data_IF_043592627904
#
_entry.id   IF_043592627904
#
_cell.length_a   1.000
_cell.length_b   1.000
_cell.length_c   1.000
_cell.angle_alpha   90.00
_cell.angle_beta   90.00
_cell.angle_gamma   90.00
#
_symmetry.space_group_name_H-M   'P 1'
#
loop_
_entity.id
_entity.type
_entity.pdbx_description
1 polymer ?
#
# COMPACT_ATOMS: atom_id res chain seq x y z
N UNK A 1 24.01 3.50 -31.84
CA UNK A 1 23.07 2.71 -30.47
C UNK A 1 22.86 3.67 -29.48
N UNK A 2 21.30 3.75 -29.60
CA UNK A 2 20.85 4.44 -27.90
C UNK A 2 20.40 3.37 -27.03
N UNK A 3 21.53 3.09 -26.01
CA UNK A 3 21.16 2.32 -25.08
C UNK A 3 20.40 2.78 -23.90
N UNK A 4 18.83 2.40 -24.22
CA UNK A 4 17.85 2.82 -22.99
C UNK A 4 17.99 2.36 -21.91
N UNK A 5 17.95 3.36 -20.79
CA UNK A 5 18.44 2.39 -19.50
C UNK A 5 17.63 1.61 -19.02
N UNK A 6 18.15 0.72 -17.96
CA UNK A 6 17.51 -0.53 -17.19
C UNK A 6 16.64 0.35 -16.35
N UNK A 7 16.14 1.06 -15.98
CA UNK A 7 14.84 1.93 -15.45
C UNK A 7 13.81 1.24 -14.83
N UNK A 8 13.23 0.36 -15.42
CA UNK A 8 11.71 -0.26 -15.22
C UNK A 8 11.86 -1.39 -14.08
N UNK A 9 12.59 -2.24 -14.19
CA UNK A 9 13.28 -3.35 -13.29
C UNK A 9 13.45 -2.97 -11.85
N UNK A 10 14.37 -2.08 -11.80
CA UNK A 10 14.66 -1.87 -10.75
C UNK A 10 13.54 -0.62 -9.77
N UNK A 11 12.89 0.06 -10.55
CA UNK A 11 12.08 0.53 -10.31
C UNK A 11 10.97 -0.56 -9.51
N UNK A 12 10.32 -1.51 -10.07
CA UNK A 12 9.79 -2.51 -9.53
C UNK A 12 9.79 -3.11 -8.38
N UNK A 13 11.48 -3.28 -8.33
CA UNK A 13 11.83 -3.99 -7.17
C UNK A 13 12.01 -3.21 -6.54
N UNK A 14 12.18 -1.71 -6.03
CA UNK A 14 12.23 -1.04 -5.40
C UNK A 14 10.60 -0.71 -4.76
N UNK A 15 9.50 -0.77 -5.64
CA UNK A 15 8.28 -0.32 -4.69
C UNK A 15 7.63 -1.77 -4.26
N UNK A 16 8.40 -2.63 -4.66
CA UNK A 16 8.02 -4.12 -3.90
C UNK A 16 8.88 -4.01 -2.53
N UNK A 17 10.06 -3.96 -2.42
CA UNK A 17 10.86 -3.77 -1.22
C UNK A 17 10.61 -2.61 -0.72
N UNK A 18 9.94 -1.40 -1.12
CA UNK A 18 9.75 -0.38 0.06
C UNK A 18 8.42 0.17 0.14
N UNK A 19 7.25 -0.60 -0.27
CA UNK A 19 6.02 -0.27 0.05
C UNK A 19 5.56 -1.37 0.78
N UNK A 20 5.09 -2.57 0.22
CA UNK A 20 4.61 -3.98 0.88
C UNK A 20 5.35 -4.65 1.83
N UNK A 21 6.89 -4.76 1.72
CA UNK A 21 7.10 -5.47 2.57
C UNK A 21 7.45 -4.59 3.80
N UNK A 22 7.84 -3.44 4.03
CA UNK A 22 7.41 -2.84 5.55
C UNK A 22 5.96 -3.22 6.22
N UNK A 23 4.74 -2.95 5.43
CA UNK A 23 3.16 -3.30 5.92
C UNK A 23 3.43 -5.19 6.42
N UNK A 24 3.73 -5.87 5.77
CA UNK A 24 3.83 -7.00 5.58
C UNK A 24 4.71 -7.27 6.82
N UNK A 25 5.80 -6.87 6.93
CA UNK A 25 6.97 -6.60 8.32
C UNK A 25 6.17 -6.41 9.76
N UNK A 26 5.33 -4.73 9.81
CA UNK A 26 4.72 -4.68 10.59
C UNK A 26 3.49 -5.37 10.84
N UNK A 27 2.55 -6.03 10.14
CA UNK A 27 1.19 -6.94 10.59
C UNK A 27 2.02 -8.07 11.02
N UNK A 28 3.21 -8.76 10.97
CA UNK A 28 3.78 -10.32 11.01
C UNK A 28 4.46 -9.74 12.79
N UNK A 29 4.97 -8.80 12.81
CA UNK A 29 6.03 -8.47 13.80
C UNK A 29 5.10 -7.58 15.17
N UNK A 30 4.14 -6.62 14.99
CA UNK A 30 3.94 -6.15 15.62
C UNK A 30 2.29 -5.64 15.69
N UNK A 31 1.61 -5.47 16.97
CA UNK A 31 0.09 -5.51 16.90
C UNK A 31 -0.22 -3.69 16.33
N UNK A 32 -1.08 -3.38 15.87
CA UNK A 32 -1.33 -1.80 15.33
C UNK A 32 -1.99 -1.09 16.36
N UNK A 33 -2.08 -2.16 17.51
CA UNK A 33 -2.67 -1.40 18.87
C UNK A 33 -1.47 -0.90 19.51
N UNK A 34 -0.60 -0.92 19.85
CA UNK A 34 0.55 -1.01 20.00
C UNK A 34 1.10 0.78 20.11
N UNK A 35 0.17 1.70 19.59
CA UNK A 35 0.80 3.18 19.01
C UNK A 35 2.64 3.34 18.71
N UNK A 36 2.72 2.35 17.72
CA UNK A 36 3.79 2.35 17.17
C UNK A 36 4.54 3.46 16.30
N UNK A 37 5.94 4.49 16.47
CA UNK A 37 6.34 5.43 15.84
C UNK A 37 6.27 5.37 14.40
N UNK A 38 5.47 6.20 13.70
CA UNK A 38 5.55 6.12 12.06
C UNK A 38 7.38 6.03 11.90
N UNK A 39 8.04 6.55 12.65
CA UNK A 39 9.86 6.31 12.60
C UNK A 39 10.11 5.15 12.32
N UNK A 40 9.53 4.08 12.74
CA UNK A 40 9.72 2.68 12.80
C UNK A 40 9.82 2.16 11.15
N UNK A 41 9.04 2.28 10.87
CA UNK A 41 8.50 2.38 9.34
C UNK A 41 8.96 3.27 8.51
N UNK A 42 9.25 4.05 8.67
CA UNK A 42 10.45 5.08 7.71
C UNK A 42 11.90 4.50 7.52
N UNK A 43 12.18 3.83 8.50
CA UNK A 43 13.67 3.41 8.59
C UNK A 43 13.66 2.63 7.26
N UNK A 44 13.17 1.53 7.03
CA UNK A 44 13.03 0.78 5.79
C UNK A 44 13.07 1.05 4.18
N UNK A 45 12.70 2.44 3.59
CA UNK A 45 12.75 2.71 2.38
C UNK A 45 14.24 3.95 3.04
N UNK A 46 14.66 4.03 3.64
CA UNK A 46 15.53 5.01 3.97
C UNK A 46 16.80 3.94 4.09
N UNK A 47 16.95 2.59 4.51
CA UNK A 47 18.19 1.29 4.45
C UNK A 47 17.79 0.79 3.22
N UNK A 48 16.96 1.12 2.84
CA UNK A 48 17.09 -0.14 1.29
C UNK A 48 17.52 1.43 0.49
N UNK A 49 17.67 2.54 0.53
CA UNK A 49 18.37 3.72 -0.34
C UNK A 49 19.68 2.83 -0.93
N UNK A 50 20.84 2.79 0.24
CA UNK A 50 21.86 3.23 -0.59
C UNK A 50 22.21 1.40 -1.90
N UNK A 51 21.60 0.71 -1.43
CA UNK A 51 21.38 -0.68 -2.38
C UNK A 51 20.48 -0.14 -3.51
N UNK A 52 19.63 0.24 -4.00
CA UNK A 52 19.53 1.54 -5.03
C UNK A 52 20.12 1.89 -5.56
N UNK A 53 20.54 2.71 -5.22
CA UNK A 53 22.01 3.51 -5.72
C UNK A 53 22.79 3.20 -6.07
N UNK A 54 23.17 2.19 -4.80
CA UNK A 54 24.16 1.05 -5.13
C UNK A 54 23.92 0.40 -7.15
N UNK A 55 23.29 -0.15 -7.44
CA UNK A 55 22.45 -1.03 -8.13
C UNK A 55 22.31 0.10 -9.96
N UNK A 56 21.57 1.37 -9.41
CA UNK A 56 21.85 2.09 -10.33
C UNK A 56 22.90 2.39 -10.87
N UNK A 57 23.81 3.29 -10.29
CA UNK A 57 25.30 3.57 -10.71
C UNK A 57 26.21 2.82 -11.40
N UNK A 58 25.86 1.20 -10.50
CA UNK A 58 26.51 0.02 -11.08
C UNK A 58 26.10 -0.70 -12.58
N UNK A 59 25.09 0.66 -13.01
CA UNK A 59 24.46 -0.26 -14.39
C UNK A 59 24.67 0.89 -15.15
N UNK A 60 25.34 1.68 -15.27
CA UNK A 60 25.33 2.95 -15.69
C UNK A 60 26.79 2.87 -16.75
N UNK A 61 26.97 3.24 -17.86
CA UNK A 61 27.95 3.22 -18.98
C UNK A 61 29.38 4.42 -18.38
N UNK A 62 30.46 3.48 -17.47
CA UNK A 62 31.15 4.68 -17.27
C UNK A 62 31.61 5.35 -18.38
N UNK A 63 31.97 6.41 -17.70
CA UNK A 63 32.73 7.87 -18.44
C UNK A 63 33.90 8.24 -17.12
N UNK A 64 35.09 7.81 -18.02
CA UNK A 64 36.25 7.65 -17.20
C UNK A 64 36.54 9.26 -16.94
N UNK A 65 36.95 9.36 -15.80
CA UNK A 65 37.31 11.14 -14.78
C UNK A 65 36.18 11.33 -14.08
N UNK A 66 36.84 12.10 -13.04
CA UNK A 66 35.61 13.48 -12.67
C UNK A 66 34.39 14.06 -12.68
N UNK A 67 34.18 14.01 -13.73
CA UNK A 67 32.73 14.36 -14.40
C UNK A 67 32.18 13.33 -14.76
N UNK A 68 32.53 12.14 -15.01
CA UNK A 68 31.86 10.81 -15.45
C UNK A 68 31.45 10.15 -13.99
N UNK A 69 32.33 10.33 -12.94
CA UNK A 69 31.45 9.81 -11.62
C UNK A 69 30.62 10.71 -11.09
N UNK A 70 30.62 11.88 -11.25
CA UNK A 70 29.89 13.06 -10.65
C UNK A 70 28.61 13.10 -10.98
N UNK A 71 28.63 12.65 -12.51
CA UNK A 71 27.11 12.72 -13.17
C UNK A 71 26.47 11.11 -12.54
N UNK A 72 27.42 9.94 -12.82
CA UNK A 72 26.95 8.62 -12.06
C UNK A 72 26.35 8.92 -11.08
N UNK A 73 26.97 9.85 -10.00
CA UNK A 73 26.33 9.41 -8.22
C UNK A 73 25.21 10.33 -8.12
N UNK A 74 25.56 12.10 -9.21
CA UNK A 74 24.54 13.04 -9.13
C UNK A 74 22.94 12.02 -9.45
N UNK A 75 23.15 11.50 -10.47
CA UNK A 75 21.95 10.82 -11.59
C UNK A 75 21.09 9.79 -10.55
N UNK A 76 21.87 9.09 -9.81
CA UNK A 76 22.04 7.78 -9.00
C UNK A 76 21.28 8.00 -7.57
N UNK A 77 21.56 9.17 -7.03
CA UNK A 77 21.28 10.17 -5.71
C UNK A 77 19.97 10.56 -6.18
N UNK A 78 19.72 11.35 -7.47
CA UNK A 78 18.65 11.96 -7.44
C UNK A 78 17.51 11.15 -8.18
N UNK A 79 17.13 10.09 -8.49
CA UNK A 79 16.38 9.29 -8.87
C UNK A 79 16.09 8.49 -7.89
N UNK A 80 17.31 7.61 -6.62
CA UNK A 80 17.26 7.24 -5.34
C UNK A 80 16.30 8.05 -4.68
N UNK A 81 16.37 9.57 -4.19
CA UNK A 81 16.27 10.91 -4.04
C UNK A 81 14.25 10.29 -4.10
N UNK A 82 13.93 11.07 -5.13
CA UNK A 82 13.05 10.72 -6.05
C UNK A 82 11.57 9.47 -5.75
N UNK A 83 12.50 8.42 -5.62
CA UNK A 83 11.82 7.00 -5.09
C UNK A 83 11.95 7.02 -3.44
N UNK A 84 12.84 7.50 -2.80
CA UNK A 84 12.71 7.66 -1.19
C UNK A 84 11.47 8.62 -1.12
N UNK A 85 11.45 9.73 -2.09
CA UNK A 85 10.30 10.81 -1.42
C UNK A 85 8.85 10.26 -1.98
N UNK A 86 8.75 9.50 -3.03
CA UNK A 86 7.68 8.76 -3.70
C UNK A 86 7.31 7.72 -2.57
N UNK A 87 7.83 7.12 -1.73
CA UNK A 87 7.63 6.50 -0.43
C UNK A 87 7.45 6.86 0.56
N UNK A 88 8.26 7.46 1.01
CA UNK A 88 7.67 8.61 2.10
C UNK A 88 6.41 9.33 2.11
N UNK A 89 6.31 9.83 0.44
CA UNK A 89 4.93 10.46 0.18
C UNK A 89 3.77 9.14 0.62
N UNK A 90 4.19 8.27 -0.20
CA UNK A 90 2.95 7.29 0.01
C UNK A 90 2.80 6.85 1.50
N UNK A 91 3.65 6.79 2.35
CA UNK A 91 3.58 6.50 4.10
C UNK A 91 2.68 7.91 4.52
N UNK A 92 3.24 8.67 4.15
CA UNK A 92 2.77 10.43 4.32
C UNK A 92 0.87 9.64 3.96
N UNK A 93 0.55 9.38 2.86
CA UNK A 93 -0.51 9.76 2.42
C UNK A 93 -1.71 8.32 2.17
N UNK A 94 -0.99 7.42 2.61
CA UNK A 94 -1.57 5.92 3.03
C UNK A 94 -1.81 5.13 3.75
N UNK A 95 -0.41 5.55 4.80
CA UNK A 95 -1.13 4.53 6.67
C UNK A 95 -1.37 6.01 7.38
N UNK A 96 -2.58 5.72 8.17
CA UNK A 96 -2.91 6.57 9.18
C UNK A 96 -2.15 6.39 10.47
N UNK A 97 -0.95 6.67 10.09
CA UNK A 97 0.32 7.05 11.21
C UNK A 97 0.11 8.26 12.14
N UNK A 98 -0.02 7.96 13.25
CA UNK A 98 -0.06 8.99 14.23
C UNK A 98 1.35 9.36 14.81
N UNK A 99 1.86 10.68 15.41
CA UNK A 99 2.88 10.87 15.85
C UNK A 99 3.66 11.63 14.85
N UNK A 100 5.18 12.39 15.43
CA UNK A 100 6.29 13.10 14.39
C UNK A 100 7.11 12.42 13.69
N UNK A 101 6.65 12.19 12.67
CA UNK A 101 7.78 11.68 11.57
C UNK A 101 8.73 13.21 11.32
N UNK A 102 10.24 12.76 11.60
CA UNK A 102 11.11 13.40 11.44
C UNK A 102 11.69 13.72 9.32
N UNK A 103 10.60 13.86 8.64
CA UNK A 103 10.41 13.57 7.13
C UNK A 103 11.80 13.96 6.31
N UNK A 104 12.12 15.17 6.89
CA UNK A 104 13.14 16.12 6.63
C UNK A 104 14.67 15.05 6.82
N UNK A 105 14.59 14.70 8.25
CA UNK A 105 15.73 13.61 8.76
C UNK A 105 15.66 12.44 7.88
N UNK A 106 14.58 11.59 7.61
CA UNK A 106 14.78 10.29 6.78
C UNK A 106 15.05 10.57 5.47
N UNK A 107 14.39 11.79 4.66
CA UNK A 107 14.79 12.45 3.29
C UNK A 107 16.41 12.38 3.31
N UNK A 108 17.09 13.56 4.25
CA UNK A 108 18.30 13.59 4.29
C UNK A 108 19.30 12.44 4.40
N UNK A 109 19.20 11.39 6.01
CA UNK A 109 19.60 10.28 5.65
C UNK A 109 19.92 9.35 4.73
N UNK A 110 18.47 9.16 3.99
CA UNK A 110 17.99 8.02 3.00
C UNK A 110 19.04 9.00 1.93
N UNK A 111 19.16 10.49 1.58
CA UNK A 111 20.36 11.09 0.45
C UNK A 111 21.27 10.77 0.55
N UNK A 112 21.88 10.48 1.72
CA UNK A 112 23.35 10.62 2.45
C UNK A 112 23.68 9.00 2.15
N UNK A 113 23.12 8.22 2.50
CA UNK A 113 23.22 6.82 1.88
C UNK A 113 22.97 6.24 0.57
N UNK A 114 22.27 7.36 0.03
CA UNK A 114 22.46 7.50 -1.49
C UNK A 114 23.41 7.16 -1.74
N UNK A 115 23.80 8.36 -1.76
CA UNK A 115 25.80 8.96 -2.15
C UNK A 115 26.40 8.18 -2.16
N UNK A 116 26.49 7.39 -0.86
CA UNK A 116 27.18 6.29 -0.02
C UNK A 116 27.25 4.86 -1.41
N UNK A 117 25.99 4.63 -1.17
CA UNK A 117 25.72 3.15 -2.15
C UNK A 117 26.21 3.84 -3.69
N UNK A 118 25.93 5.16 -4.07
CA UNK A 118 26.61 5.49 -5.67
C UNK A 118 27.33 5.45 -6.02
N UNK A 119 28.43 5.63 -4.30
CA UNK A 119 29.95 5.64 -4.91
C UNK A 119 30.44 4.12 -4.62
N UNK A 120 29.85 3.04 -3.99
CA UNK A 120 30.13 1.96 -4.06
C UNK A 120 29.83 0.85 -5.29
N UNK A 121 28.40 1.18 -5.94
CA UNK A 121 27.52 0.80 -6.89
C UNK A 121 29.09 1.45 -8.13
N UNK A 122 28.97 2.60 -8.49
CA UNK A 122 30.41 3.42 -9.02
C UNK A 122 31.59 2.39 -9.22
N UNK A 123 32.51 2.36 -8.48
CA UNK A 123 33.31 1.51 -7.55
C UNK A 123 33.60 0.27 -8.07
N UNK A 124 32.37 -0.73 -8.40
CA UNK A 124 32.15 -2.55 -8.38
C UNK A 124 31.79 -2.42 -9.68
N UNK A 125 30.88 -1.35 -9.79
CA UNK A 125 30.65 -1.61 -11.41
C UNK A 125 31.77 -2.06 -12.93
N UNK A 126 33.13 -1.49 -12.44
CA UNK A 126 33.80 -1.69 -13.19
C UNK A 126 34.21 -3.47 -13.12
N UNK A 127 33.51 -4.13 -12.70
CA UNK A 127 34.29 -5.62 -12.12
C UNK A 127 33.09 -6.78 -12.59
N UNK A 128 31.47 -6.10 -13.06
CA UNK A 128 30.96 -6.77 -13.36
C UNK A 128 30.00 -7.35 -14.86
N UNK A 129 30.23 -8.48 -15.49
CA UNK A 129 30.07 -8.42 -17.08
C UNK A 129 29.07 -7.64 -17.63
N UNK A 130 29.31 -7.35 -18.60
CA UNK A 130 28.43 -6.66 -19.44
C UNK A 130 27.61 -7.67 -19.54
N UNK A 131 25.95 -7.59 -19.36
CA UNK A 131 25.22 -8.81 -19.49
C UNK A 131 24.14 -7.42 -20.56
N UNK A 132 24.75 -8.30 -21.83
CA UNK A 132 23.80 -7.76 -23.00
C UNK A 132 23.03 -9.10 -23.34
N UNK A 133 22.33 -9.83 -22.60
CA UNK A 133 22.25 -11.02 -22.84
C UNK A 133 20.42 -10.36 -23.05
N UNK A 134 20.08 -11.27 -23.97
CA UNK A 134 18.86 -10.88 -24.58
C UNK A 134 17.59 -11.23 -23.90
N UNK A 135 16.58 -10.43 -23.44
CA UNK A 135 15.12 -10.51 -22.57
C UNK A 135 14.89 -12.11 -22.14
N UNK A 136 15.92 -12.35 -20.95
CA UNK A 136 15.81 -13.65 -20.39
C UNK A 136 14.14 -13.28 -19.81
N UNK A 137 13.90 -15.28 -20.20
CA UNK A 137 12.42 -15.82 -19.34
C UNK A 137 11.81 -15.28 -17.74
N UNK A 138 13.15 -14.66 -17.55
CA UNK A 138 13.08 -13.92 -15.63
C UNK A 138 12.29 -12.89 -15.73
N UNK A 139 12.54 -12.32 -16.75
CA UNK A 139 11.76 -10.86 -17.21
C UNK A 139 10.18 -10.91 -16.90
N UNK A 140 9.85 -11.99 -17.09
CA UNK A 140 8.34 -12.39 -17.29
C UNK A 140 8.18 -13.23 -15.79
N UNK A 141 9.03 -13.88 -15.40
CA UNK A 141 8.81 -14.57 -13.92
C UNK A 141 8.81 -13.45 -12.96
N UNK A 142 9.84 -12.17 -12.91
CA UNK A 142 9.96 -11.74 -11.64
C UNK A 142 8.56 -10.17 -12.20
N UNK A 143 8.08 -10.40 -13.24
CA UNK A 143 7.01 -9.45 -13.50
C UNK A 143 5.47 -9.96 -12.58
N UNK A 144 5.38 -11.40 -13.43
CA UNK A 144 4.59 -12.08 -12.97
C UNK A 144 4.81 -12.45 -11.65
N UNK A 145 5.51 -12.97 -10.83
CA UNK A 145 5.70 -12.33 -9.21
C UNK A 145 5.04 -11.13 -8.72
N UNK A 146 5.75 -10.18 -9.01
CA UNK A 146 5.82 -9.05 -8.41
C UNK A 146 4.05 -8.25 -8.86
N UNK A 147 3.22 -8.71 -9.81
CA UNK A 147 1.61 -8.57 -10.04
C UNK A 147 1.08 -9.29 -8.86
N UNK A 148 1.49 -10.77 -8.76
CA UNK A 148 0.55 -11.57 -8.11
C UNK A 148 0.79 -11.18 -6.14
N UNK A 149 2.21 -10.99 -6.28
CA UNK A 149 2.28 -10.07 -4.99
C UNK A 149 1.81 -8.98 -4.65
N UNK A 150 1.84 -7.99 -5.48
CA UNK A 150 1.54 -6.48 -5.52
C UNK A 150 -0.08 -6.75 -5.35
N UNK A 151 -0.97 -7.64 -6.15
CA UNK A 151 -2.26 -7.89 -6.02
C UNK A 151 -3.04 -8.19 -4.66
N UNK A 152 -2.47 -9.19 -3.96
CA UNK A 152 -2.49 -10.13 -3.14
C UNK A 152 -2.31 -8.96 -1.58
N UNK A 153 -1.06 -8.14 -2.00
CA UNK A 153 -0.96 -7.52 -0.60
C UNK A 153 -1.60 -6.66 -0.60
N UNK A 154 -2.14 -5.95 -1.84
CA UNK A 154 -2.97 -4.52 -1.84
C UNK A 154 -3.83 -4.31 -0.90
N UNK A 155 -4.66 -5.34 -0.96
CA UNK A 155 -5.94 -5.69 0.14
C UNK A 155 -5.44 -5.83 1.48
N UNK A 156 -4.25 -6.55 1.80
CA UNK A 156 -4.24 -6.63 3.34
C UNK A 156 -3.63 -5.26 4.06
N UNK A 157 -2.92 -4.39 2.63
CA UNK A 157 -2.37 -3.07 2.95
C UNK A 157 -3.52 -2.04 3.33
N UNK A 158 -4.84 -1.74 2.89
CA UNK A 158 -5.82 -1.20 2.47
C UNK A 158 -6.42 -1.82 4.05
N UNK A 159 -6.41 -2.59 4.33
CA UNK A 159 -7.14 -3.53 5.03
C UNK A 159 -6.34 -3.30 7.11
N UNK A 160 -5.22 -3.25 6.80
CA UNK A 160 -4.35 -3.11 7.92
C UNK A 160 -4.24 -1.45 8.00
N UNK A 161 -4.53 -0.55 7.21
CA UNK A 161 -4.38 1.09 7.39
C UNK A 161 -5.83 1.17 7.79
N UNK A 162 -6.69 0.33 6.99
CA UNK A 162 -8.12 0.88 8.09
C UNK A 162 -8.09 0.29 9.49
N UNK A 163 -8.07 -0.60 9.94
CA UNK A 163 -7.39 -1.40 11.25
C UNK A 163 -6.76 -0.12 12.01
N UNK A 164 -5.48 -0.02 12.05
CA UNK A 164 -4.80 1.00 12.49
C UNK A 164 -6.03 2.62 12.51
N UNK A 165 -6.33 2.82 11.83
CA UNK A 165 -6.73 3.98 11.69
C UNK A 165 -8.08 4.33 12.97
N UNK A 166 -8.88 2.83 13.44
CA UNK A 166 -10.09 2.69 14.12
C UNK A 166 -9.36 1.90 15.65
N UNK A 167 -8.32 1.56 15.66
CA UNK A 167 -7.24 1.01 16.77
C UNK A 167 -7.27 2.34 17.46
N UNK A 168 -7.84 2.61 18.74
CA UNK A 168 -7.22 3.15 19.54
C UNK A 168 -8.48 4.51 20.23
N UNK A 169 -9.59 4.63 19.98
CA UNK A 169 -10.82 5.13 19.83
C UNK A 169 -11.66 4.70 20.03
N UNK A 170 -11.97 4.14 21.14
CA UNK A 170 -13.51 3.82 21.30
C UNK A 170 -14.58 4.83 20.61
N UNK A 171 -15.67 4.04 19.61
CA UNK A 171 -16.60 4.66 19.18
C UNK A 171 -17.48 5.76 20.19
N UNK A 172 -17.77 6.60 19.68
CA UNK A 172 -19.12 7.43 20.62
C UNK A 172 -20.39 6.28 20.21
N UNK A 173 -20.48 5.58 21.48
CA UNK A 173 -21.82 4.61 21.11
C UNK A 173 -22.96 5.59 21.60
N UNK A 174 -23.96 5.11 20.47
CA UNK A 174 -25.47 6.04 20.76
C UNK A 174 -26.52 4.82 21.23
N UNK A 175 -25.58 3.45 21.09
CA UNK A 175 -26.60 2.24 21.16
C UNK A 175 -26.20 1.48 20.95
N UNK A 176 -27.36 0.07 20.82
CA UNK A 176 -26.63 -0.96 19.90
C UNK A 176 -27.87 -2.28 20.43
N UNK A 177 -27.48 -3.98 20.45
CA UNK A 177 -28.17 -5.08 20.26
C UNK A 177 -27.01 -5.97 21.14
N UNK A 178 -27.77 -6.71 21.90
CA UNK A 178 -26.27 -7.66 22.97
C UNK A 178 -25.97 -7.15 24.17
N UNK A 179 -25.19 -7.86 24.89
CA UNK A 179 -24.86 -8.07 26.70
C UNK A 179 -23.85 -7.27 26.64
N UNK A 180 -23.64 -6.70 25.86
CA UNK A 180 -22.02 -5.67 25.47
C UNK A 180 -22.87 -4.29 25.26
N UNK A 181 -23.70 -4.04 24.80
CA UNK A 181 -24.52 -2.87 24.69
C UNK A 181 -24.93 -2.20 25.20
N UNK A 182 -24.87 -0.46 25.86
CA UNK A 182 -25.75 0.22 26.80
C UNK A 182 -27.34 0.44 26.58
N UNK A 183 -27.58 -0.33 25.71
CA UNK A 183 -29.29 -0.35 25.50
C UNK A 183 -29.74 -1.68 24.92
N UNK A 184 -30.92 -1.84 24.97
CA UNK A 184 -31.38 -3.19 24.61
C UNK A 184 -32.31 -3.15 22.51
N UNK A 185 -31.46 -3.20 21.90
CA UNK A 185 -31.94 -2.81 20.46
C UNK A 185 -32.04 -1.68 20.22
N UNK A 186 -32.05 -0.68 20.94
CA UNK A 186 -32.34 1.20 20.26
C UNK A 186 -30.96 2.46 20.24
N UNK A 187 -31.17 3.34 20.07
CA UNK A 187 -29.88 4.12 19.63
C UNK A 187 -30.71 5.14 19.18
N UNK A 188 -30.24 6.63 19.41
CA UNK A 188 -30.50 8.23 19.41
C UNK A 188 -29.45 8.40 19.24
N UNK A 189 -29.51 9.36 17.72
CA UNK A 189 -28.72 9.97 16.78
C UNK A 189 -29.13 11.26 16.88
N UNK A 190 -28.02 12.13 16.71
CA UNK A 190 -28.69 13.45 17.34
C UNK A 190 -28.38 14.34 15.64
N UNK A 191 -27.96 13.58 14.55
CA UNK A 191 -28.48 14.05 13.19
C UNK A 191 -28.91 12.70 12.14
N UNK A 192 -28.97 13.84 11.15
CA UNK A 192 -29.52 12.69 9.79
C UNK A 192 -28.03 12.50 9.42
N UNK A 193 -27.68 11.25 8.74
CA UNK A 193 -26.44 11.10 8.43
C UNK A 193 -25.97 9.80 8.37
N UNK A 194 -24.41 9.37 8.33
CA UNK A 194 -23.79 8.08 8.42
C UNK A 194 -23.48 7.51 9.10
N UNK A 195 -23.56 6.60 10.32
CA UNK A 195 -23.23 5.66 11.09
C UNK A 195 -22.51 4.10 10.90
N UNK A 196 -21.80 4.11 11.85
CA UNK A 196 -20.76 2.49 11.96
C UNK A 196 -21.68 1.75 12.58
N UNK A 197 -21.61 0.39 12.73
CA UNK A 197 -22.00 -0.43 13.15
C UNK A 197 -20.68 -1.44 13.69
N UNK A 198 -20.89 -1.77 14.77
CA UNK A 198 -19.21 -2.59 15.40
C UNK A 198 -19.90 -3.50 16.01
N UNK A 199 -19.32 -4.41 15.68
CA UNK A 199 -19.15 -6.13 16.82
C UNK A 199 -18.08 -5.47 17.43
N UNK A 200 -18.63 -5.81 18.89
CA UNK A 200 -18.07 -6.00 20.07
C UNK A 200 -17.42 -7.60 20.66
N UNK A 201 -15.74 -7.47 20.84
CA UNK A 201 -16.00 -9.06 21.79
C UNK A 201 -16.19 -9.71 20.41
N UNK A 202 -16.08 -11.24 20.43
CA UNK A 202 -16.27 -12.09 19.56
C UNK A 202 -17.46 -12.55 18.41
N UNK A 203 -18.17 -11.20 18.57
CA UNK A 203 -19.27 -11.07 17.73
C UNK A 203 -18.77 -11.41 16.23
N UNK A 204 -19.96 -11.53 15.12
CA UNK A 204 -19.88 -11.84 13.96
C UNK A 204 -19.33 -10.72 13.08
N UNK A 205 -18.48 -10.70 12.06
CA UNK A 205 -17.73 -10.13 11.60
C UNK A 205 -18.96 -10.09 10.19
N UNK A 206 -19.89 -10.86 9.62
CA UNK A 206 -21.16 -10.41 8.78
C UNK A 206 -22.26 -10.81 9.41
N UNK A 207 -22.75 -9.34 9.97
CA UNK A 207 -24.31 -9.74 10.67
C UNK A 207 -25.06 -9.33 9.61
N UNK A 208 -26.34 -10.23 9.82
CA UNK A 208 -27.96 -9.93 9.28
C UNK A 208 -28.54 -8.69 10.36
N UNK A 209 -28.32 -7.67 9.42
CA UNK A 209 -28.53 -6.72 10.95
C UNK A 209 -29.55 -5.92 9.95
N UNK A 210 -30.36 -5.47 10.92
CA UNK A 210 -31.57 -4.71 9.81
C UNK A 210 -31.76 -3.30 11.03
N UNK A 211 -31.72 -2.07 10.42
CA UNK A 211 -32.21 -0.26 10.88
C UNK A 211 -33.63 0.29 10.79
N UNK A 212 -34.28 -0.11 11.93
CA UNK A 212 -35.88 0.53 11.71
C UNK A 212 -35.74 1.52 12.13
N UNK A 213 -36.90 3.17 11.87
CA UNK A 213 -37.07 4.16 12.38
C UNK A 213 -37.78 5.25 11.65
N UNK A 214 -37.40 6.28 12.73
CA UNK A 214 -38.23 7.34 12.07
C UNK A 214 -38.23 7.95 10.97
N UNK A 215 -38.66 7.20 10.26
CA UNK A 215 -39.08 7.54 8.65
C UNK A 215 -38.03 6.12 7.90
N UNK A 216 -38.78 5.06 8.21
CA UNK A 216 -38.85 3.95 7.46
C UNK A 216 -37.22 2.42 8.08
N UNK A 217 -36.98 1.73 6.91
CA UNK A 217 -35.91 1.05 7.26
C UNK A 217 -34.81 1.52 6.77
N UNK A 218 -33.23 1.26 7.16
CA UNK A 218 -32.67 2.01 6.37
C UNK A 218 -31.31 0.97 6.43
N UNK A 219 -31.14 0.05 5.21
CA UNK A 219 -30.20 -0.87 4.87
C UNK A 219 -28.75 -0.52 5.57
N UNK A 220 -27.94 -1.53 6.17
CA UNK A 220 -26.89 -1.53 6.46
C UNK A 220 -25.75 -2.12 5.34
N UNK A 221 -24.62 -1.48 4.69
CA UNK A 221 -23.61 -1.41 4.06
C UNK A 221 -22.73 -2.27 4.37
N UNK A 222 -22.19 -3.48 3.86
CA UNK A 222 -20.97 -3.86 4.27
C UNK A 222 -19.62 -3.31 4.17
N UNK A 223 -18.28 -3.02 4.90
CA UNK A 223 -17.38 -2.77 4.49
C UNK A 223 -16.13 -2.80 3.72
N UNK A 224 -16.15 -3.40 2.43
CA UNK A 224 -15.17 -4.03 1.67
C UNK A 224 -13.60 -3.39 1.84
N UNK A 225 -12.60 -4.20 1.84
CA UNK A 225 -12.33 -5.94 1.91
C UNK A 225 -12.50 -6.83 2.93
N UNK A 226 -13.18 -6.30 3.89
CA UNK A 226 -13.46 -7.04 5.19
C UNK A 226 -13.63 -6.47 6.49
N UNK A 227 -13.94 -6.95 7.47
CA UNK A 227 -14.08 -5.84 8.95
C UNK A 227 -12.85 -5.70 9.47
N UNK A 228 -12.28 -4.55 9.94
CA UNK A 228 -11.77 -3.95 11.09
C UNK A 228 -11.76 -3.80 11.75
N UNK A 229 -10.77 -4.20 12.90
CA UNK A 229 -10.99 -4.35 14.26
C UNK A 229 -10.34 -5.99 14.77
N UNK A 230 -9.73 -6.13 15.90
CA UNK A 230 -9.02 -7.64 16.12
C UNK A 230 -8.16 -8.69 16.54
N UNK A 231 -8.64 -7.56 18.01
CA UNK A 231 -8.47 -8.58 19.15
C UNK A 231 -9.12 -8.90 20.36
N UNK A 232 -9.41 -10.06 21.19
CA UNK A 232 -10.44 -10.63 21.90
C UNK A 232 -11.27 -9.41 22.89
N UNK A 233 -11.20 -7.89 22.70
CA UNK A 233 -11.53 -7.03 23.46
C UNK A 233 -12.17 -5.90 22.66
N UNK A 234 -11.98 -5.82 21.62
CA UNK A 234 -11.86 -4.56 20.73
C UNK A 234 -12.95 -4.41 19.83
N UNK A 235 -13.52 -3.35 19.68
CA UNK A 235 -14.66 -3.02 18.38
C UNK A 235 -14.34 -3.42 17.26
N UNK A 236 -15.03 -4.18 16.54
CA UNK A 236 -15.03 -4.49 15.12
C UNK A 236 -15.73 -3.59 14.13
N UNK A 237 -15.77 -2.53 12.96
CA UNK A 237 -16.19 -2.25 12.09
C UNK A 237 -16.40 -3.30 10.97
N UNK A 238 -18.10 -3.69 11.10
CA UNK A 238 -18.57 -4.65 10.29
C UNK A 238 -19.66 -3.94 9.27
N UNK A 239 -20.35 -3.31 9.25
CA UNK A 239 -21.04 -1.95 8.40
C UNK A 239 -21.34 -0.39 8.75
N UNK A 240 -21.97 0.14 7.57
CA UNK A 240 -22.59 1.49 7.84
C UNK A 240 -23.64 1.45 7.40
N UNK A 241 -24.64 2.44 7.98
CA UNK A 241 -25.88 2.56 7.80
C UNK A 241 -26.32 4.07 7.80
N UNK A 242 -26.54 4.39 6.95
CA UNK A 242 -27.62 5.68 6.69
C UNK A 242 -28.73 6.15 7.29
N UNK A 243 -28.93 6.84 7.88
CA UNK A 243 -30.49 7.42 8.70
C UNK A 243 -30.60 8.58 8.34
N UNK A 244 -31.75 8.65 7.50
CA UNK A 244 -32.60 10.19 7.52
C UNK A 244 -32.75 11.19 7.87
N UNK A 245 -33.16 10.89 9.85
CA UNK A 245 -33.47 11.85 10.32
C UNK A 245 -32.54 11.07 12.07
N UNK A 246 -32.45 12.85 12.77
CA UNK A 246 -32.25 12.30 13.58
C UNK A 246 -33.66 11.96 14.59
N UNK A 247 -33.19 11.16 16.12
CA UNK A 247 -34.03 11.07 16.59
C UNK A 247 -33.82 9.55 17.19
N UNK A 248 -35.16 8.47 17.33
CA UNK A 248 -34.74 6.72 17.99
C UNK A 248 -34.58 6.18 16.65
N UNK A 249 -34.25 5.22 16.91
CA UNK A 249 -33.94 3.95 15.98
C UNK A 249 -33.90 2.90 16.49
N UNK A 250 -33.65 1.28 15.90
CA UNK A 250 -34.12 0.53 16.45
C UNK A 250 -32.80 -0.63 15.37
N UNK A 251 -32.00 -1.35 16.18
CA UNK A 251 -31.52 -2.24 15.53
C UNK A 251 -31.24 -3.42 16.12
N UNK A 252 -31.55 -4.39 15.06
CA UNK A 252 -31.56 -6.05 15.30
C UNK A 252 -31.05 -6.64 14.42
N UNK A 253 -30.17 -7.34 15.19
CA UNK A 253 -28.78 -8.19 14.51
C UNK A 253 -28.93 -9.48 14.73
N UNK A 254 -29.06 -10.56 13.70
CA UNK A 254 -28.84 -11.60 14.14
C UNK A 254 -28.03 -12.80 13.96
N UNK A 255 -27.53 -13.28 15.15
CA UNK A 255 -26.22 -13.73 15.57
C UNK A 255 -26.81 -15.39 16.37
N UNK A 256 -26.25 -16.40 15.77
CA UNK A 256 -26.41 -17.80 16.15
C UNK A 256 -25.44 -17.73 17.78
N UNK A 257 -24.81 -17.01 17.85
CA UNK A 257 -23.67 -16.73 19.28
C UNK A 257 -24.05 -15.59 20.29
N UNK A 258 -24.73 -15.99 21.65
CA UNK A 258 -25.54 -15.37 22.21
C UNK A 258 -24.62 -14.03 23.26
N UNK A 259 -23.43 -14.06 22.88
CA UNK A 259 -22.60 -13.55 23.49
C UNK A 259 -21.98 -11.96 22.41
N UNK A 260 -22.36 -12.33 20.87
CA UNK A 260 -22.10 -11.36 20.11
C UNK A 260 -22.76 -10.23 20.58
N UNK A 261 -22.40 -8.87 20.53
CA UNK A 261 -22.93 -7.68 20.50
C UNK A 261 -22.45 -6.60 19.28
N UNK A 262 -23.34 -5.61 19.26
CA UNK A 262 -23.38 -5.06 18.22
C UNK A 262 -23.63 -3.74 18.55
N UNK A 263 -22.93 -2.73 18.62
CA UNK A 263 -23.08 -1.32 18.45
C UNK A 263 -23.19 -0.08 17.97
N UNK A 264 -23.88 0.83 17.58
CA UNK A 264 -23.56 1.44 16.54
C UNK A 264 -23.32 3.02 17.01
N UNK A 265 -22.20 3.57 16.37
CA UNK A 265 -21.37 4.45 16.72
C UNK A 265 -20.90 5.41 15.34
N UNK A 266 -20.27 6.20 15.31
CA UNK A 266 -20.09 7.88 14.83
C UNK A 266 -18.99 6.83 13.86
N UNK A 267 -19.04 7.32 12.47
CA UNK A 267 -18.10 6.41 11.25
C UNK A 267 -16.58 6.95 11.69
N UNK A 268 -15.91 6.10 11.66
CA UNK A 268 -13.89 6.03 11.89
C UNK A 268 -13.85 7.13 10.81
N UNK A 269 -13.23 8.11 11.43
CA UNK A 269 -12.51 9.19 10.40
C UNK A 269 -11.16 8.46 9.63
N UNK A 270 -11.27 7.55 9.20
CA UNK A 270 -10.04 7.17 8.08
C UNK A 270 -9.55 7.93 7.05
N UNK A 271 -7.94 8.61 7.69
CA UNK A 271 -7.50 9.63 7.40
C UNK A 271 -6.68 9.31 5.92
N UNK A 272 -6.20 10.15 4.91
CA UNK A 272 -5.60 9.79 3.51
C UNK A 272 -6.48 8.81 2.92
N UNK A 273 -5.26 8.49 1.96
CA UNK A 273 -6.32 7.78 0.25
C UNK A 273 -6.73 6.69 0.89
N UNK A 274 -6.23 5.90 2.15
CA UNK A 274 -7.04 4.39 2.76
C UNK A 274 -8.34 4.93 3.15
N UNK A 275 -8.65 6.00 3.17
CA UNK A 275 -10.06 6.37 3.93
C UNK A 275 -11.14 6.22 2.49
N UNK A 276 -10.15 6.47 1.18
CA UNK A 276 -11.07 6.32 -0.09
C UNK A 276 -11.22 4.96 -0.18
N UNK A 277 -10.18 4.32 -0.35
CA UNK A 277 -10.22 2.85 -0.87
C UNK A 277 -10.49 1.82 -0.67
N UNK A 278 -11.40 1.97 0.92
CA UNK A 278 -12.12 1.11 2.01
C UNK A 278 -13.54 1.23 0.72
N UNK A 279 -13.99 2.46 0.26
CA UNK A 279 -14.99 2.50 -0.85
C UNK A 279 -14.73 1.73 -2.20
N UNK A 280 -13.72 1.47 -2.32
CA UNK A 280 -13.48 0.99 -3.98
C UNK A 280 -14.02 -0.64 -3.81
N UNK A 281 -14.06 -0.64 -5.08
CA UNK A 281 -14.35 -2.31 -5.72
C UNK A 281 -12.90 -3.15 -5.37
N UNK A 282 -12.90 -4.08 -4.59
CA UNK A 282 -12.25 -4.85 -4.44
C UNK A 282 -10.90 -5.32 -6.04
N UNK A 283 -11.49 -5.32 -7.01
CA UNK A 283 -10.90 -6.04 -8.10
C UNK A 283 -9.91 -4.46 -8.39
N UNK A 284 -10.69 -2.74 -8.22
CA UNK A 284 -9.35 -1.82 -8.28
C UNK A 284 -8.54 -1.71 -7.20
N UNK A 285 -8.74 -2.43 -6.37
CA UNK A 285 -7.71 -2.24 -5.29
C UNK A 285 -6.69 -3.23 -5.82
N UNK A 286 -7.00 -4.46 -6.19
CA UNK A 286 -5.78 -5.13 -6.63
C UNK A 286 -5.40 -4.84 -7.75
N UNK A 287 -5.88 -4.22 -8.69
CA UNK A 287 -5.15 -3.61 -10.05
C UNK A 287 -4.02 -2.62 -9.75
N UNK A 288 -4.40 -1.87 -8.98
CA UNK A 288 -3.43 -0.91 -8.46
C UNK A 288 -2.12 -1.46 -7.78
N UNK A 289 -2.62 -3.02 -7.48
CA UNK A 289 -1.64 -3.87 -6.48
C UNK A 289 -0.43 -4.36 -7.48
N UNK A 290 -1.36 -4.75 -8.60
CA UNK A 290 -0.62 -4.62 -9.52
C UNK A 290 0.15 -4.38 -11.12
N UNK A 291 -0.15 -2.92 -11.03
CA UNK A 291 0.45 -2.26 -11.89
C UNK A 291 1.73 -1.93 -11.83
N UNK A 292 2.89 -2.42 -10.93
CA UNK A 292 3.93 -2.33 -11.34
C UNK A 292 4.78 -3.56 -12.02
N UNK A 293 3.98 -4.21 -11.05
CA UNK A 293 4.38 -5.78 -11.80
C UNK A 293 3.85 -6.28 -13.50
N UNK A 294 3.08 -5.50 -13.83
CA UNK A 294 2.49 -5.20 -15.14
C UNK A 294 3.41 -4.71 -15.90
N UNK A 295 3.66 -3.29 -15.17
CA UNK A 295 4.76 -2.32 -16.16
C UNK A 295 6.18 -3.11 -16.48
N UNK A 296 6.44 -4.34 -15.70
CA UNK A 296 7.59 -5.47 -15.70
C UNK A 296 7.32 -5.98 -16.80
N UNK A 297 6.87 -6.63 -17.08
CA UNK A 297 5.67 -7.53 -17.97
C UNK A 297 5.88 -6.84 -19.13
N UNK A 298 4.86 -5.51 -19.29
CA UNK A 298 4.90 -4.38 -20.56
C UNK A 298 6.28 -4.38 -21.10
N UNK A 299 7.50 -3.91 -20.59
CA UNK A 299 8.72 -3.26 -20.84
C UNK A 299 9.69 -4.66 -21.48
N UNK A 300 9.55 -5.71 -20.80
CA UNK A 300 9.38 -7.31 -20.96
C UNK A 300 9.14 -7.69 -22.59
N UNK A 301 7.71 -7.11 -22.87
CA UNK A 301 7.10 -7.81 -23.81
C UNK A 301 7.89 -6.62 -25.13
N UNK A 302 8.03 -5.54 -24.52
CA UNK A 302 8.14 -4.35 -25.64
C UNK A 302 10.05 -4.50 -25.68
N UNK A 303 11.06 -5.07 -25.32
CA UNK A 303 12.14 -5.35 -25.30
C UNK A 303 12.41 -6.67 -26.78
N UNK A 304 11.25 -7.32 -26.45
CA UNK A 304 11.16 -8.63 -26.96
C UNK A 304 10.87 -8.36 -28.42
N UNK A 305 9.63 -7.56 -28.50
CA UNK A 305 9.38 -6.52 -29.86
C UNK A 305 10.33 -6.27 -30.41
N UNK A 306 11.18 -5.57 -30.29
CA UNK A 306 12.34 -4.67 -30.46
C UNK A 306 13.45 -5.23 -31.02
N UNK A 307 13.72 -6.40 -30.22
CA UNK A 307 15.10 -7.41 -30.75
C UNK A 307 14.27 -8.44 -31.84
N UNK A 308 13.11 -8.49 -32.58
CA UNK A 308 12.52 -9.36 -33.51
C UNK A 308 12.32 -8.70 -34.68
N UNK A 309 12.78 -7.07 -34.70
CA UNK A 309 12.35 -6.53 -35.90
C UNK A 309 13.27 -7.33 -36.91
N UNK A 310 12.77 -7.74 -37.67
CA UNK A 310 13.66 -7.93 -38.89
C UNK A 310 14.89 -7.10 -38.98
N UNK A 311 15.93 -7.45 -39.75
CA UNK A 311 17.24 -6.40 -40.34
C UNK A 311 16.88 -6.81 -41.55
N UNK A 312 15.87 -5.94 -42.10
CA UNK A 312 15.52 -5.98 -43.71
C UNK A 312 16.11 -4.27 -44.04
N UNK A 313 17.52 -4.56 -44.18
CA UNK A 313 17.85 -3.33 -45.16
C UNK A 313 19.50 -3.27 -45.00
N UNK A 314 20.07 -4.52 -46.06
CA UNK A 314 21.40 -5.05 -46.21
C UNK A 314 21.49 -5.93 -47.26
N UNK A 315 20.94 -5.75 -48.22
CA UNK A 315 21.12 -6.81 -49.43
C UNK A 315 20.42 -6.66 -50.95
N UNK A 316 20.70 -5.37 -51.31
CA UNK A 316 20.26 -5.10 -52.66
C UNK A 316 21.41 -4.43 -52.95
N UNK A 317 22.06 -4.20 -54.22
CA UNK A 317 22.95 -3.48 -54.92
C UNK A 317 24.37 -3.39 -54.59
N UNK A 318 25.01 -4.79 -54.91
CA UNK A 318 26.29 -5.08 -55.82
C UNK A 318 25.78 -6.25 -56.60
N UNK A 319 25.57 -5.47 -57.74
CA UNK A 319 25.85 -6.55 -59.40
C UNK A 319 25.48 -5.32 -60.23
N UNK A 320 26.46 -5.11 -61.48
CA UNK A 320 27.62 -5.10 -62.15
C UNK A 320 27.77 -3.42 -62.37
#
# INVERSE_FOLDING_TARGET
>A
MHERPRVPGVLAAWFLATVPAPLVWFQWTHRWEEDQPLSSALWWPVLASPALAALLAAGRPRRRGVPGLALTVGVSTLVTAALLAGSLAFFRWVVPLTGEARWGRALLGGLALAVVGALLGYATGGRLPRTDRPASRRGYLIGGFAVLLGAVLAQTTVRLGAEGSTAGQPPTEYGGVGPYATSAGRFTVPAAGAYAIFAVGFASTDPDCRVDGVGGAAEPVSVPPGDYGGDAASYAWVATVRVPAAGMWTLDCRSPDPEASYVVGDVPEIRGAVGSLIHWPVGLIWLAGALPGLLIVGETVRRRAGARAPATAGADGRER
#
